data_IF_320441090942
#
_entry.id   IF_320441090942
#
_cell.length_a   1.000
_cell.length_b   1.000
_cell.length_c   1.000
_cell.angle_alpha   90.00
_cell.angle_beta   90.00
_cell.angle_gamma   90.00
#
_symmetry.space_group_name_H-M   'P 1'
#
loop_
_entity.id
_entity.type
_entity.pdbx_description
1 polymer ?
#
# COMPACT_ATOMS: atom_id res chain seq x y z
N UNK A 1 10.11 -14.28 -8.21
CA UNK A 1 9.31 -14.09 -9.06
C UNK A 1 8.51 -12.18 -7.46
N UNK A 2 9.14 -11.36 -8.58
CA UNK A 2 8.97 -9.79 -7.90
C UNK A 2 7.29 -9.86 -7.83
N UNK A 3 7.38 -9.06 -6.31
CA UNK A 3 5.98 -8.91 -6.07
C UNK A 3 5.84 -7.35 -5.13
N UNK A 4 4.89 -6.72 -5.69
CA UNK A 4 4.85 -4.97 -5.99
C UNK A 4 3.19 -4.99 -4.49
N UNK A 5 3.51 -3.82 -4.10
CA UNK A 5 1.95 -3.65 -3.83
C UNK A 5 1.59 -2.18 -4.12
N UNK A 6 0.59 -1.85 -4.20
CA UNK A 6 0.10 -0.70 -5.13
C UNK A 6 -0.95 -0.02 -4.78
N UNK A 7 -1.18 1.02 -5.28
CA UNK A 7 -2.02 1.62 -5.32
C UNK A 7 -2.95 1.12 -6.32
N UNK A 8 -4.22 0.66 -6.37
CA UNK A 8 -5.33 0.77 -7.78
C UNK A 8 -6.31 1.65 -7.55
N UNK A 9 -6.61 2.61 -8.83
CA UNK A 9 -7.49 3.71 -8.66
C UNK A 9 -9.15 3.00 -9.23
N UNK A 10 -9.73 3.04 -7.89
CA UNK A 10 -11.04 3.05 -7.95
C UNK A 10 -11.76 4.11 -8.25
N UNK A 11 -13.17 3.64 -8.18
CA UNK A 11 -14.19 4.99 -8.03
C UNK A 11 -14.56 5.97 -9.44
N UNK A 12 -15.65 6.47 -9.06
CA UNK A 12 -15.53 8.02 -10.17
C UNK A 12 -14.89 8.77 -10.05
N UNK A 13 -14.76 9.39 -11.64
CA UNK A 13 -14.17 10.14 -12.36
C UNK A 13 -13.21 11.60 -11.58
N UNK A 14 -14.62 12.06 -10.39
CA UNK A 14 -14.20 13.72 -9.65
C UNK A 14 -13.98 12.35 -7.88
N UNK A 15 -13.91 11.09 -7.87
CA UNK A 15 -13.94 10.69 -6.70
C UNK A 15 -12.81 9.58 -6.51
N UNK A 16 -11.46 9.77 -6.66
CA UNK A 16 -10.59 8.53 -6.31
C UNK A 16 -10.96 7.91 -5.27
N UNK A 17 -11.08 6.87 -5.07
CA UNK A 17 -10.38 5.87 -4.08
C UNK A 17 -9.82 4.75 -4.59
N UNK A 18 -8.86 4.12 -3.62
CA UNK A 18 -7.91 3.45 -3.69
C UNK A 18 -8.11 2.41 -3.12
N UNK A 19 -7.41 0.94 -3.86
CA UNK A 19 -7.38 -0.08 -3.02
C UNK A 19 -6.14 -0.52 -2.85
N UNK A 20 -5.05 -0.72 -1.99
CA UNK A 20 -3.87 -1.42 -1.69
C UNK A 20 -3.94 -2.60 -1.93
N UNK A 21 -3.14 -3.23 -3.20
CA UNK A 21 -3.14 -4.46 -3.96
C UNK A 21 -1.69 -4.58 -3.65
N UNK A 22 -1.68 -5.97 -3.38
CA UNK A 22 -0.68 -6.72 -4.05
C UNK A 22 -0.66 -7.51 -5.59
N UNK A 23 0.20 -7.25 -6.36
CA UNK A 23 0.40 -7.56 -8.09
C UNK A 23 2.06 -8.06 -8.04
N UNK A 24 1.64 -9.02 -9.01
CA UNK A 24 3.20 -9.09 -9.51
C UNK A 24 3.93 -8.02 -10.22
N UNK A 25 5.30 -8.28 -10.43
CA UNK A 25 5.53 -6.69 -10.49
C UNK A 25 5.52 -6.30 -12.38
N UNK A 26 5.51 -7.27 -12.84
CA UNK A 26 4.79 -7.38 -13.89
C UNK A 26 3.74 -7.11 -14.84
N UNK A 27 3.10 -7.24 -13.97
CA UNK A 27 1.13 -7.19 -14.45
C UNK A 27 1.31 -5.76 -14.29
N UNK A 28 0.39 -5.15 -15.41
CA UNK A 28 -0.08 -4.15 -15.82
C UNK A 28 -0.98 -3.42 -14.84
N UNK A 29 -1.30 -1.79 -14.96
CA UNK A 29 -1.67 -1.23 -13.68
C UNK A 29 -2.93 -1.45 -13.31
N UNK A 30 -3.63 -1.95 -14.72
CA UNK A 30 -4.95 -1.89 -14.59
C UNK A 30 -5.47 -3.53 -15.14
N UNK A 31 -4.27 -4.61 -14.73
CA UNK A 31 -4.13 -5.63 -14.90
C UNK A 31 -4.57 -6.75 -13.20
N UNK A 32 -4.49 -8.03 -13.35
CA UNK A 32 -4.97 -8.36 -12.29
C UNK A 32 -4.13 -8.55 -11.10
N UNK A 33 -4.73 -8.76 -9.82
CA UNK A 33 -3.80 -8.49 -8.51
C UNK A 33 -4.08 -9.69 -7.95
N UNK A 34 -3.12 -10.15 -7.29
CA UNK A 34 -2.73 -11.57 -6.05
C UNK A 34 -4.27 -11.13 -4.70
N UNK A 35 -3.82 -10.09 -4.04
CA UNK A 35 -4.56 -10.11 -2.77
C UNK A 35 -4.89 -8.55 -2.31
N UNK A 36 -5.81 -8.20 -1.75
CA UNK A 36 -5.96 -7.12 -1.82
C UNK A 36 -5.37 -6.77 0.03
N UNK A 37 -5.12 -5.91 0.18
CA UNK A 37 -4.34 -5.34 1.87
C UNK A 37 -5.33 -4.40 2.57
N UNK A 38 -5.92 -3.54 1.56
CA UNK A 38 -6.80 -2.86 2.90
C UNK A 38 -7.27 -1.39 1.23
N UNK A 39 -7.55 -0.36 2.02
CA UNK A 39 -8.24 0.43 0.82
C UNK A 39 -7.78 2.17 1.73
N UNK A 40 -7.72 3.28 0.59
CA UNK A 40 -7.10 4.63 0.86
C UNK A 40 -8.10 5.45 0.52
N UNK A 41 -9.09 6.21 1.24
CA UNK A 41 -9.90 7.45 0.52
C UNK A 41 -9.11 8.68 0.46
N UNK A 42 -8.41 9.33 -0.33
CA UNK A 42 -7.72 11.05 0.26
C UNK A 42 -8.95 12.22 0.22
N UNK A 43 -10.32 11.63 0.10
CA UNK A 43 -11.60 12.67 -0.08
C UNK A 43 -11.92 12.90 1.78
N UNK A 44 -11.44 12.07 2.15
CA UNK A 44 -11.56 12.15 3.68
C UNK A 44 -10.87 13.21 4.31
N UNK A 45 -11.39 13.63 5.68
CA UNK A 45 -10.34 14.75 6.06
C UNK A 45 -10.26 14.73 7.94
N UNK A 46 -9.17 13.41 8.48
CA UNK A 46 -7.93 13.26 7.61
C UNK A 46 -8.31 11.81 6.86
N UNK A 47 -7.55 12.26 5.49
CA UNK A 47 -7.53 10.61 4.80
C UNK A 47 -7.70 9.02 5.56
N UNK A 48 -8.32 8.44 4.76
CA UNK A 48 -8.96 7.50 5.94
C UNK A 48 -8.30 6.17 4.66
N UNK A 49 -7.19 5.48 6.04
CA UNK A 49 -6.95 4.32 5.01
C UNK A 49 -6.65 3.15 6.39
N UNK A 50 -7.62 2.33 5.42
CA UNK A 50 -7.98 0.94 5.80
C UNK A 50 -6.75 -0.15 5.96
N UNK A 51 -6.16 -1.05 6.66
CA UNK A 51 -5.43 -1.82 6.00
C UNK A 51 -5.69 -3.02 7.28
N UNK A 52 -4.94 -4.44 6.61
CA UNK A 52 -5.53 -5.83 7.10
C UNK A 52 -4.16 -5.25 7.69
N UNK A 53 -3.60 -5.73 9.10
CA UNK A 53 -2.47 -5.61 8.91
C UNK A 53 -0.91 -6.96 9.17
N UNK A 54 -1.87 -8.27 9.17
CA UNK A 54 -1.55 -9.19 9.14
C UNK A 54 -1.28 -9.74 8.20
N UNK A 55 -2.50 -9.07 6.71
CA UNK A 55 -1.94 -8.97 5.72
C UNK A 55 -0.52 -8.69 5.11
N UNK A 56 -0.55 -7.30 5.73
CA UNK A 56 0.50 -6.47 5.17
C UNK A 56 2.19 -7.00 5.29
N UNK A 57 1.94 -7.61 6.85
CA UNK A 57 3.16 -8.00 7.30
C UNK A 57 3.69 -9.51 6.87
N UNK A 58 2.98 -10.39 6.46
CA UNK A 58 3.04 -11.54 6.14
C UNK A 58 3.55 -11.16 4.22
N UNK A 59 2.97 -10.15 3.60
CA UNK A 59 3.92 -9.74 2.22
C UNK A 59 4.72 -8.78 2.56
N UNK A 60 5.15 -8.37 3.42
CA UNK A 60 6.62 -7.58 3.27
C UNK A 60 7.27 -8.54 4.14
N UNK A 61 7.03 -9.77 4.59
CA UNK A 61 8.02 -10.84 5.58
C UNK A 61 8.86 -11.52 4.19
N UNK A 62 7.63 -11.34 2.93
CA UNK A 62 7.86 -12.45 1.76
C UNK A 62 8.53 -11.33 0.50
N UNK A 63 8.51 -10.34 1.06
CA UNK A 63 9.46 -9.48 0.12
C UNK A 63 8.79 -9.01 -0.97
N UNK A 64 7.79 -8.59 -0.51
CA UNK A 64 6.22 -7.71 -1.01
C UNK A 64 7.41 -6.30 -1.40
N UNK A 65 7.83 -5.71 -2.35
CA UNK A 65 8.17 -4.07 -2.35
C UNK A 65 6.95 -3.05 -2.39
N UNK A 66 6.47 -2.57 -1.49
CA UNK A 66 5.59 -1.17 -1.57
C UNK A 66 6.02 -0.09 -2.41
N UNK A 67 5.03 0.27 -3.39
CA UNK A 67 5.57 1.30 -4.13
C UNK A 67 5.43 2.65 -3.33
N UNK A 68 6.11 3.73 -3.82
CA UNK A 68 6.33 4.97 -2.85
C UNK A 68 4.96 6.00 -2.16
N UNK A 69 4.08 5.79 -3.09
CA UNK A 69 2.64 6.33 -1.94
C UNK A 69 1.98 5.34 -1.25
N UNK A 70 2.19 4.17 -1.43
CA UNK A 70 2.29 3.03 -0.06
C UNK A 70 3.23 2.90 0.73
N UNK A 71 4.27 3.11 0.48
CA UNK A 71 5.16 3.28 1.27
C UNK A 71 4.93 4.25 2.79
N UNK A 72 4.35 5.59 2.16
CA UNK A 72 3.83 6.37 2.70
C UNK A 72 3.00 6.22 3.71
N UNK A 73 1.95 5.37 3.61
CA UNK A 73 0.51 5.02 4.09
C UNK A 73 0.99 4.08 4.94
N UNK A 74 1.85 3.19 4.65
CA UNK A 74 2.06 1.93 5.64
C UNK A 74 3.20 2.77 6.57
N UNK A 75 3.88 3.57 6.31
CA UNK A 75 4.63 4.21 7.44
C UNK A 75 3.85 5.29 8.38
N UNK A 76 3.03 5.87 8.17
CA UNK A 76 1.65 6.23 8.58
C UNK A 76 0.69 5.44 9.85
N UNK A 77 0.17 4.21 9.17
CA UNK A 77 -0.20 3.39 10.32
C UNK A 77 0.67 2.40 11.23
N UNK A 78 2.22 2.76 10.63
CA UNK A 78 2.99 2.19 12.31
C UNK A 78 3.52 0.45 11.55
N UNK A 79 2.89 0.28 9.85
CA UNK A 79 3.17 -1.01 9.52
C UNK A 79 4.76 -1.00 8.79
N UNK A 80 5.34 0.04 8.92
CA UNK A 80 6.88 -0.03 8.15
C UNK A 80 7.74 0.49 9.17
N UNK A 81 8.66 -0.27 9.49
CA UNK A 81 9.90 0.36 9.89
C UNK A 81 11.02 0.97 9.55
N UNK A 82 12.15 1.60 10.13
CA UNK A 82 13.04 2.05 9.44
C UNK A 82 14.26 1.17 8.57
N UNK A 83 14.39 -0.22 9.75
CA UNK A 83 15.01 -1.29 8.90
C UNK A 83 14.27 -1.95 7.14
N UNK A 84 13.73 -0.97 6.85
CA UNK A 84 12.78 -1.51 5.76
C UNK A 84 13.21 -0.70 4.93
N UNK A 85 14.19 0.63 5.09
CA UNK A 85 15.03 1.09 4.14
C UNK A 85 13.96 2.68 4.40
N UNK A 86 13.50 2.72 5.39
CA UNK A 86 12.73 4.15 5.81
C UNK A 86 13.51 4.76 6.81
N UNK A 87 14.11 6.04 6.50
CA UNK A 87 14.66 6.75 8.03
C UNK A 87 13.73 6.80 8.79
N UNK A 88 13.99 6.53 10.08
CA UNK A 88 12.76 6.87 10.92
C UNK A 88 12.89 8.50 10.87
N UNK A 89 12.77 8.76 10.99
CA UNK A 89 12.86 10.00 11.44
C UNK A 89 12.14 10.42 12.28
N UNK A 90 12.42 10.04 13.03
CA UNK A 90 12.61 9.83 13.13
C UNK A 90 11.82 10.22 13.57
N UNK A 91 11.74 10.39 14.02
CA UNK A 91 11.14 10.32 14.16
C UNK A 91 10.97 10.74 14.73
N UNK A 92 10.99 10.57 15.52
CA UNK A 92 10.80 10.57 15.87
C UNK A 92 10.84 10.50 15.74
#
# INVERSE_FOLDING_TARGET
>A
MAVRIRLKRMGAKKRPFYRIIVADARAPRDGRFIDTLGTYNPLTNPADVKLNPEKVRLRLSRGAQPSDPVRHLLARAGLLHSEQGIAPSTGE
#
